data_IF_110587276538
#
_entry.id   IF_110587276538
#
_cell.length_a   1.000
_cell.length_b   1.000
_cell.length_c   1.000
_cell.angle_alpha   90.00
_cell.angle_beta   90.00
_cell.angle_gamma   90.00
#
_symmetry.space_group_name_H-M   'P 1'
#
loop_
_entity.id
_entity.type
_entity.pdbx_description
1 polymer ?
#
# COMPACT_ATOMS: atom_id res chain seq x y z
N UNK A 1 13.50 14.77 16.71
CA UNK A 1 13.46 14.81 15.02
C UNK A 1 12.35 14.37 13.80
N UNK A 2 11.55 15.06 13.50
CA UNK A 2 10.70 14.50 12.73
C UNK A 2 11.00 13.51 11.39
N UNK A 3 10.38 12.62 11.18
CA UNK A 3 10.63 11.58 10.81
C UNK A 3 10.18 11.93 9.02
N UNK A 4 11.18 12.32 8.23
CA UNK A 4 10.31 12.66 6.92
C UNK A 4 9.79 11.96 6.05
N UNK A 5 10.13 10.66 6.14
CA UNK A 5 9.12 9.60 5.60
C UNK A 5 9.14 8.37 6.62
N UNK A 6 7.60 8.00 6.21
CA UNK A 6 7.11 7.06 6.83
C UNK A 6 5.90 6.22 6.40
N UNK A 7 5.85 4.69 6.34
CA UNK A 7 4.79 3.89 6.19
C UNK A 7 4.40 3.41 7.21
N UNK A 8 2.90 3.54 7.16
CA UNK A 8 2.09 3.64 8.70
C UNK A 8 0.73 2.64 7.84
N UNK A 9 0.43 1.72 8.77
CA UNK A 9 -0.89 0.94 8.19
C UNK A 9 -1.71 0.68 9.26
N UNK A 10 -3.03 0.50 9.15
CA UNK A 10 -4.14 0.40 9.97
C UNK A 10 -4.50 -0.49 9.81
N UNK A 11 -4.75 -1.52 10.22
CA UNK A 11 -6.02 -3.49 9.54
C UNK A 11 -4.89 -2.96 7.91
N UNK A 12 -6.12 -2.32 6.77
CA UNK A 12 -5.95 -2.41 5.20
C UNK A 12 -5.72 -1.30 5.04
N UNK A 13 -5.40 -0.26 5.56
CA UNK A 13 -5.57 1.10 5.18
C UNK A 13 -4.11 1.70 5.27
N UNK A 14 -3.14 2.32 4.52
CA UNK A 14 -1.89 2.70 4.66
C UNK A 14 -1.74 4.27 4.36
N UNK A 15 -1.03 4.68 4.84
CA UNK A 15 -0.40 5.90 4.99
C UNK A 15 1.19 6.29 4.46
N UNK A 16 1.01 7.28 3.92
CA UNK A 16 2.47 7.28 3.37
C UNK A 16 3.05 8.86 4.02
N UNK A 17 3.96 9.23 4.36
CA UNK A 17 4.73 10.34 4.82
C UNK A 17 5.87 10.18 4.00
N UNK A 18 5.58 11.87 3.51
CA UNK A 18 7.16 11.87 2.05
C UNK A 18 7.08 13.28 2.21
N UNK A 19 8.59 13.10 2.53
CA UNK A 19 8.85 14.72 2.86
C UNK A 19 8.41 15.59 3.49
N UNK A 20 7.55 15.22 4.96
CA UNK A 20 6.78 15.64 5.68
C UNK A 20 5.24 15.56 5.51
N UNK A 21 5.05 15.49 4.37
CA UNK A 21 3.17 15.78 4.04
C UNK A 21 3.14 14.25 3.87
N UNK A 22 1.66 13.95 4.50
CA UNK A 22 0.87 12.36 4.61
C UNK A 22 0.19 12.69 3.52
N UNK A 23 0.06 11.15 2.64
CA UNK A 23 -0.55 10.66 1.36
C UNK A 23 -1.55 9.35 2.07
N UNK A 24 -3.01 9.73 2.05
CA UNK A 24 -3.57 8.50 2.42
C UNK A 24 -5.03 8.81 2.68
N UNK A 25 -6.42 7.52 3.10
CA UNK A 25 -5.87 6.26 3.12
C UNK A 25 -5.69 5.79 1.24
N UNK A 26 -4.71 4.89 1.36
CA UNK A 26 -4.82 3.90 0.72
C UNK A 26 -5.26 2.74 1.05
N UNK A 27 -6.31 2.15 0.27
CA UNK A 27 -7.34 0.91 0.83
C UNK A 27 -7.90 0.25 0.03
N UNK A 28 -8.33 -0.92 -0.04
CA UNK A 28 -8.84 -1.84 -1.32
C UNK A 28 -9.94 -2.14 -0.53
N UNK A 29 -11.15 -2.60 -1.35
CA UNK A 29 -12.35 -3.21 -1.23
C UNK A 29 -12.83 -4.23 -2.34
N UNK A 30 -13.35 -5.04 -1.48
CA UNK A 30 -13.96 -6.01 -2.18
C UNK A 30 -14.91 -6.26 -3.74
N UNK A 31 -14.15 -6.38 -4.35
CA UNK A 31 -15.60 -5.97 -5.05
C UNK A 31 -16.86 -7.21 -5.48
N UNK A 32 -18.11 -7.21 -5.64
CA UNK A 32 -18.98 -8.74 -5.34
C UNK A 32 -19.23 -8.76 -6.62
N UNK A 33 -18.83 -7.86 -8.00
CA UNK A 33 -19.44 -8.44 -8.91
C UNK A 33 -17.65 -8.59 -9.91
N UNK A 34 -16.58 -8.59 -9.41
CA UNK A 34 -15.58 -9.47 -9.74
C UNK A 34 -15.33 -9.85 -8.87
N UNK A 35 -14.43 -11.40 -8.70
CA UNK A 35 -13.70 -12.27 -8.07
C UNK A 35 -12.23 -11.73 -7.43
N UNK A 36 -12.49 -10.14 -6.74
CA UNK A 36 -11.58 -9.42 -7.11
C UNK A 36 -11.14 -8.37 -6.05
N UNK A 37 -10.23 -7.65 -6.09
CA UNK A 37 -9.91 -6.09 -5.03
C UNK A 37 -10.01 -5.26 -5.77
N UNK A 38 -10.76 -3.68 -5.74
CA UNK A 38 -10.51 -2.60 -5.87
C UNK A 38 -9.46 -1.92 -5.16
N UNK A 39 -8.68 -1.27 -5.57
CA UNK A 39 -7.59 -0.43 -4.88
C UNK A 39 -8.13 1.08 -4.73
N UNK A 40 -8.08 2.05 -3.77
CA UNK A 40 -8.57 3.48 -3.63
C UNK A 40 -7.79 4.10 -3.08
N UNK A 41 -7.89 5.36 -3.85
CA UNK A 41 -6.87 6.44 -2.68
C UNK A 41 -7.41 7.68 -2.63
N UNK A 42 -8.32 7.91 -1.16
CA UNK A 42 -8.96 8.79 -1.06
C UNK A 42 -10.56 8.70 -1.73
N UNK A 43 -10.66 7.62 -1.95
CA UNK A 43 -12.13 7.57 -2.01
C UNK A 43 -12.13 7.25 -3.67
N UNK A 44 -10.97 7.10 -4.61
CA UNK A 44 -10.71 7.25 -5.81
C UNK A 44 -10.21 5.93 -6.84
N UNK A 45 -10.89 5.03 -7.28
CA UNK A 45 -10.24 3.66 -7.91
C UNK A 45 -8.98 4.26 -8.62
N UNK A 46 -7.83 3.69 -8.35
CA UNK A 46 -6.65 3.80 -9.01
C UNK A 46 -6.28 2.37 -8.81
N UNK A 47 -6.85 1.11 -8.85
CA UNK A 47 -5.94 0.22 -9.29
C UNK A 47 -7.16 -1.29 -9.02
N UNK A 48 -6.50 -2.55 -9.46
CA UNK A 48 -7.71 -3.35 -8.89
C UNK A 48 -6.23 -4.96 -8.86
N UNK A 49 -6.70 -5.91 -8.15
CA UNK A 49 -6.41 -7.13 -8.63
C UNK A 49 -7.72 -8.04 -9.22
N UNK A 50 -7.36 -8.68 -9.66
CA UNK A 50 -8.32 -9.79 -10.90
C UNK A 50 -7.80 -10.86 -10.47
N UNK A 51 -6.56 -11.15 -10.13
CA UNK A 51 -6.16 -12.19 -10.07
C UNK A 51 -4.53 -12.65 -9.83
N UNK A 52 -4.38 -13.70 -8.82
CA UNK A 52 -2.47 -13.87 -8.40
C UNK A 52 -1.46 -13.43 -9.50
N UNK A 53 -2.03 -13.49 -10.64
CA UNK A 53 -1.03 -13.14 -12.02
C UNK A 53 -1.53 -11.67 -12.76
N UNK A 54 -2.46 -11.12 -11.87
CA UNK A 54 -3.38 -9.65 -12.73
C UNK A 54 -3.68 -8.84 -11.54
N UNK A 55 -2.56 -7.63 -11.66
CA UNK A 55 -2.81 -6.83 -10.87
C UNK A 55 -2.57 -5.26 -11.57
N UNK A 56 -3.21 -4.80 -11.85
CA UNK A 56 -3.97 -3.22 -12.93
C UNK A 56 -3.67 -2.42 -11.77
N UNK A 57 -2.83 -0.99 -11.83
CA UNK A 57 -2.65 0.28 -11.32
C UNK A 57 -2.24 1.30 -12.12
N UNK A 58 -3.53 1.95 -12.26
CA UNK A 58 -2.71 3.36 -13.16
C UNK A 58 -3.18 4.18 -11.65
N UNK A 59 -1.57 5.35 -11.19
CA UNK A 59 -1.49 6.22 -10.20
C UNK A 59 -1.18 7.40 -10.59
N UNK A 60 -1.09 7.19 -12.24
CA UNK A 60 -1.15 8.85 -12.77
C UNK A 60 -1.76 9.97 -12.13
N UNK A 61 -3.16 10.02 -12.43
CA UNK A 61 -3.99 10.70 -12.32
C UNK A 61 -4.39 11.34 -10.81
N UNK A 62 -3.37 10.74 -9.89
CA UNK A 62 -3.50 10.99 -8.09
C UNK A 62 -2.82 11.97 -8.00
N UNK A 63 -2.41 13.00 -8.81
CA UNK A 63 -1.36 13.96 -8.38
C UNK A 63 -0.38 14.10 -7.63
N UNK A 64 0.13 12.39 -7.22
CA UNK A 64 0.99 11.72 -5.97
C UNK A 64 2.54 12.26 -6.52
N UNK A 65 3.27 12.51 -5.70
CA UNK A 65 5.06 12.54 -5.80
C UNK A 65 5.21 10.98 -6.68
N UNK A 66 5.95 10.79 -7.28
CA UNK A 66 6.10 9.43 -7.91
C UNK A 66 6.57 8.55 -7.38
N UNK A 67 7.38 8.74 -6.28
CA UNK A 67 8.24 7.84 -4.75
C UNK A 67 6.74 7.34 -4.07
N UNK A 68 5.55 8.25 -4.24
CA UNK A 68 4.46 8.12 -3.32
C UNK A 68 3.63 7.16 -3.91
N UNK A 69 3.46 7.08 -5.22
CA UNK A 69 2.87 6.52 -5.89
C UNK A 69 3.16 5.11 -6.01
N UNK A 70 4.84 5.11 -6.34
CA UNK A 70 5.28 3.78 -6.42
C UNK A 70 5.65 2.71 -4.92
N UNK A 71 5.41 3.44 -3.83
CA UNK A 71 5.36 2.77 -2.79
C UNK A 71 3.76 2.37 -2.24
N UNK A 72 3.06 3.43 -2.90
CA UNK A 72 1.46 3.02 -2.85
C UNK A 72 1.27 1.81 -3.63
N UNK A 73 1.70 1.77 -4.68
CA UNK A 73 1.29 0.36 -5.75
C UNK A 73 2.13 -1.03 -5.03
N UNK A 74 3.33 -0.60 -4.27
CA UNK A 74 4.27 -1.82 -3.91
C UNK A 74 3.67 -2.57 -2.92
N UNK A 75 3.06 -1.48 -2.00
CA UNK A 75 2.40 -1.69 -0.66
C UNK A 75 1.17 -2.52 -0.76
N UNK A 76 -0.11 -1.90 -1.35
CA UNK A 76 -1.21 -2.43 -1.59
C UNK A 76 -0.71 -3.96 -2.53
N UNK A 77 -0.08 -3.86 -3.16
CA UNK A 77 -0.09 -5.18 -3.78
C UNK A 77 0.62 -6.24 -3.19
N UNK A 78 1.14 -6.01 -2.19
CA UNK A 78 2.54 -6.94 -1.12
C UNK A 78 1.33 -6.97 -0.10
N UNK A 79 0.02 -6.51 0.37
CA UNK A 79 -0.87 -6.46 1.49
C UNK A 79 -1.99 -7.00 0.73
N UNK A 80 -2.53 -7.02 -0.37
CA UNK A 80 -3.59 -8.06 -0.71
C UNK A 80 -2.78 -9.42 -0.55
N UNK A 81 -2.20 -9.77 -1.47
CA UNK A 81 -1.16 -11.10 -1.76
C UNK A 81 -1.29 -11.70 -0.11
N UNK A 82 -0.86 -10.93 0.64
CA UNK A 82 -0.54 -11.64 2.01
C UNK A 82 -1.79 -11.91 2.56
N UNK A 83 -2.86 -11.04 2.57
CA UNK A 83 -4.60 -11.23 3.02
C UNK A 83 -4.85 -12.68 1.95
N UNK A 84 -4.88 -13.04 0.61
CA UNK A 84 -5.06 -13.48 -0.01
C UNK A 84 -3.94 -14.75 0.29
N UNK A 85 -2.94 -14.71 0.93
CA UNK A 85 -2.59 -16.49 1.32
C UNK A 85 -2.64 -16.40 2.89
N UNK A 86 -3.36 -15.67 3.25
CA UNK A 86 -3.80 -15.68 5.19
C UNK A 86 -2.80 -15.42 5.90
N UNK A 87 -2.29 -14.60 5.45
CA UNK A 87 -1.22 -14.33 6.45
C UNK A 87 -1.51 -13.30 7.69
N UNK A 88 -1.12 -13.30 8.92
CA UNK A 88 -1.31 -12.42 9.92
C UNK A 88 -0.88 -11.20 9.55
N UNK A 89 -0.76 -10.21 10.23
CA UNK A 89 -0.55 -8.76 10.08
C UNK A 89 0.88 -8.90 10.02
N UNK A 90 1.60 -9.22 11.28
CA UNK A 90 3.09 -9.21 11.64
C UNK A 90 3.96 -10.01 10.11
N UNK A 91 3.24 -10.86 9.32
CA UNK A 91 4.05 -11.95 8.39
C UNK A 91 4.00 -10.87 7.05
N UNK A 92 2.58 -10.37 7.19
CA UNK A 92 2.42 -8.70 5.64
C UNK A 92 3.54 -8.02 5.93
N UNK A 93 3.59 -6.96 7.35
CA UNK A 93 4.62 -6.09 7.79
C UNK A 93 5.75 -7.05 7.22
N UNK A 94 6.12 -7.81 7.76
CA UNK A 94 7.53 -8.53 7.14
C UNK A 94 7.77 -8.46 5.54
N UNK A 95 6.72 -8.98 4.83
CA UNK A 95 6.49 -9.06 3.64
C UNK A 95 7.17 -7.37 2.72
N UNK A 96 6.19 -6.87 3.17
CA UNK A 96 5.97 -5.38 3.12
C UNK A 96 7.77 -4.85 2.98
N UNK A 97 7.88 -5.10 4.37
CA UNK A 97 9.72 -4.63 4.46
C UNK A 97 10.83 -5.00 3.62
N UNK A 98 10.29 -6.35 3.52
CA UNK A 98 11.32 -7.30 2.43
C UNK A 98 11.03 -6.48 0.59
N UNK A 99 10.07 -6.15 0.57
CA UNK A 99 9.77 -5.62 -0.89
C UNK A 99 10.39 -4.24 -0.79
N UNK A 100 10.04 -3.26 0.08
CA UNK A 100 10.54 -2.07 0.35
C UNK A 100 11.82 -1.56 0.36
N UNK A 101 12.27 -2.83 0.60
CA UNK A 101 14.18 -3.20 0.54
C UNK A 101 14.37 -3.15 -0.67
N UNK A 102 13.72 -4.12 -1.72
CA UNK A 102 13.93 -5.23 -2.58
C UNK A 102 14.45 -4.39 -3.65
N UNK A 103 13.13 -3.07 -3.82
CA UNK A 103 12.93 -1.97 -4.50
C UNK A 103 13.84 -1.04 -4.54
N UNK A 104 14.24 -0.40 -3.28
CA UNK A 104 15.51 0.69 -2.41
C UNK A 104 14.67 1.82 -2.06
N UNK A 105 13.00 1.74 -1.47
CA UNK A 105 12.48 2.17 -0.74
C UNK A 105 12.90 2.57 0.88
N UNK A 106 14.01 2.01 1.23
CA UNK A 106 14.56 1.46 2.94
C UNK A 106 14.26 2.99 3.37
N UNK A 107 13.99 3.55 2.59
CA UNK A 107 13.62 5.49 3.38
C UNK A 107 11.98 5.34 4.20
N UNK A 108 11.32 4.48 3.94
CA UNK A 108 10.15 4.35 4.49
C UNK A 108 9.92 3.13 5.75
N UNK A 109 10.75 2.74 6.16
CA UNK A 109 11.42 1.15 6.96
C UNK A 109 11.36 2.33 7.74
N UNK A 110 11.18 1.27 9.79
CA UNK A 110 10.25 0.63 9.58
C UNK A 110 8.96 0.99 9.12
N UNK A 111 7.72 0.16 8.45
CA UNK A 111 6.02 -0.12 8.85
C UNK A 111 5.96 0.17 10.19
N UNK A 112 5.03 1.28 10.26
CA UNK A 112 4.72 1.51 11.72
C UNK A 112 3.72 1.34 11.28
N UNK A 113 2.84 0.29 12.43
CA UNK A 113 1.78 -0.14 12.94
C UNK A 113 0.84 0.94 13.70
N UNK A 114 0.16 1.84 13.37
CA UNK A 114 -1.25 2.29 13.80
C UNK A 114 -2.13 1.34 14.70
N UNK A 115 -2.42 1.15 15.90
CA UNK A 115 -3.56 1.35 16.43
C UNK A 115 -4.32 2.53 17.10
N UNK A 116 -5.77 2.55 16.54
CA UNK A 116 -5.83 3.50 17.20
C UNK A 116 -5.93 3.85 18.37
#
# INVERSE_FOLDING_TARGET
MSQRHALMIDDNRIWIRHRGRVFGPFDYEWSPDFCGAEFHYSGQKFGEYCSVDEIYVDAKDLGLPHAVSEVAVLVIGSLICGVLAGEVLAERIDRINQCLSRFGFCRFLPVEIHQP
#
